data_IF_020755393517
#
_entry.id   IF_020755393517
#
_cell.length_a   1.000
_cell.length_b   1.000
_cell.length_c   1.000
_cell.angle_alpha   90.00
_cell.angle_beta   90.00
_cell.angle_gamma   90.00
#
_symmetry.space_group_name_H-M   'P 1'
#
loop_
_entity.id
_entity.type
_entity.pdbx_description
1 polymer ?
#
# COMPACT_ATOMS: atom_id res chain seq x y z
N UNK A 1 27.95 -30.26 -29.52
CA UNK A 1 28.16 -30.04 -28.16
C UNK A 1 26.68 -29.06 -27.90
N UNK A 2 25.94 -29.50 -28.51
CA UNK A 2 24.58 -28.25 -28.95
C UNK A 2 23.59 -28.23 -27.59
N UNK A 3 23.66 -29.42 -27.28
CA UNK A 3 21.95 -29.95 -26.29
C UNK A 3 22.40 -29.47 -25.23
N UNK A 4 23.59 -28.39 -24.31
CA UNK A 4 23.17 -28.14 -23.06
C UNK A 4 22.55 -26.80 -23.00
N UNK A 5 22.47 -26.13 -24.16
CA UNK A 5 21.73 -24.59 -24.26
C UNK A 5 20.25 -24.56 -24.64
N UNK A 6 19.44 -25.69 -24.91
CA UNK A 6 18.15 -25.70 -25.24
C UNK A 6 17.90 -25.83 -23.69
N UNK A 7 18.27 -26.96 -22.98
CA UNK A 7 17.74 -27.36 -21.69
C UNK A 7 17.37 -26.55 -20.53
N UNK A 8 18.44 -25.61 -20.66
CA UNK A 8 18.87 -24.45 -19.98
C UNK A 8 17.31 -23.38 -20.47
N UNK A 9 17.55 -22.98 -21.29
CA UNK A 9 16.14 -22.23 -21.73
C UNK A 9 14.70 -22.92 -21.58
N UNK A 10 14.90 -24.18 -21.46
CA UNK A 10 13.28 -24.83 -21.35
C UNK A 10 13.09 -24.89 -20.14
N UNK A 11 14.31 -24.98 -19.13
CA UNK A 11 13.74 -24.37 -17.38
C UNK A 11 13.44 -23.24 -17.08
N UNK A 12 14.48 -22.05 -17.68
CA UNK A 12 13.61 -20.87 -17.46
C UNK A 12 12.29 -20.24 -18.39
N UNK A 13 12.10 -21.18 -19.03
CA UNK A 13 10.47 -20.55 -19.95
C UNK A 13 9.56 -21.66 -18.33
N UNK A 14 9.94 -22.81 -18.49
CA UNK A 14 8.75 -23.61 -17.44
C UNK A 14 8.80 -22.38 -15.70
N UNK A 15 10.08 -22.23 -15.21
CA UNK A 15 10.24 -21.23 -14.06
C UNK A 15 9.54 -20.12 -14.36
N UNK A 16 9.11 -19.24 -15.36
CA UNK A 16 8.92 -18.69 -15.92
C UNK A 16 7.06 -18.61 -15.76
N UNK A 17 6.83 -19.67 -16.62
CA UNK A 17 5.53 -20.06 -17.30
C UNK A 17 4.92 -20.30 -15.30
N UNK A 18 5.58 -21.01 -14.74
CA UNK A 18 4.90 -21.96 -13.31
C UNK A 18 4.61 -20.27 -12.52
N UNK A 19 5.63 -19.29 -12.30
CA UNK A 19 5.23 -18.20 -11.96
C UNK A 19 3.96 -17.34 -11.81
N UNK A 20 3.69 -17.10 -13.41
CA UNK A 20 2.76 -16.84 -14.48
C UNK A 20 1.63 -17.50 -13.81
N UNK A 21 1.65 -18.81 -13.86
CA UNK A 21 0.42 -19.46 -13.56
C UNK A 21 0.12 -19.49 -11.73
N UNK A 22 0.62 -19.37 -10.72
CA UNK A 22 0.59 -19.26 -9.81
C UNK A 22 -0.07 -17.56 -9.12
N UNK A 23 0.52 -17.18 -9.72
CA UNK A 23 -0.29 -15.31 -9.97
C UNK A 23 -1.32 -15.30 -10.57
N UNK A 24 -1.77 -15.75 -11.26
CA UNK A 24 -3.01 -15.60 -12.32
C UNK A 24 -4.47 -15.83 -11.04
N UNK A 25 -4.01 -17.45 -10.62
CA UNK A 25 -5.27 -17.42 -9.48
C UNK A 25 -5.21 -16.93 -8.09
N UNK A 26 -4.71 -15.65 -7.78
CA UNK A 26 -4.43 -15.34 -6.34
C UNK A 26 -4.99 -13.86 -6.16
N UNK A 27 -6.55 -13.92 -7.16
CA UNK A 27 -7.52 -12.32 -6.44
C UNK A 27 -8.82 -12.82 -6.61
N UNK A 28 -8.68 -14.16 -5.13
CA UNK A 28 -10.35 -13.54 -4.31
C UNK A 28 -9.75 -13.29 -2.87
N UNK A 29 -9.35 -12.30 -2.60
CA UNK A 29 -9.41 -11.65 -1.28
C UNK A 29 -10.65 -12.03 -0.60
N UNK A 30 -10.65 -12.95 0.21
CA UNK A 30 -11.04 -12.97 1.48
C UNK A 30 -11.31 -12.00 2.62
N UNK A 31 -12.45 -11.47 1.72
CA UNK A 31 -13.13 -10.38 3.27
C UNK A 31 -13.64 -11.23 4.42
N UNK A 32 -12.96 -11.39 5.16
CA UNK A 32 -13.79 -11.62 6.44
C UNK A 32 -14.55 -10.86 7.23
N UNK A 33 -15.57 -10.41 7.07
CA UNK A 33 -16.61 -9.75 7.99
C UNK A 33 -16.13 -9.72 8.99
N UNK A 34 -17.11 -9.21 9.89
CA UNK A 34 -16.85 -9.40 11.30
C UNK A 34 -18.02 -10.29 11.90
N UNK A 35 -17.48 -11.60 12.23
CA UNK A 35 -18.30 -12.80 12.37
C UNK A 35 -19.41 -12.20 13.81
N UNK A 36 -20.77 -11.72 13.39
CA UNK A 36 -21.93 -11.03 14.36
C UNK A 36 -22.30 -12.34 15.37
N UNK A 37 -21.65 -12.30 16.55
CA UNK A 37 -22.14 -13.51 17.40
C UNK A 37 -24.10 -13.54 17.23
N UNK A 38 -24.05 -14.56 17.68
CA UNK A 38 -25.61 -14.48 17.72
C UNK A 38 -26.25 -14.60 19.17
N UNK A 39 -27.51 -13.15 19.25
CA UNK A 39 -28.23 -13.02 20.64
C UNK A 39 -28.27 -11.98 21.42
N UNK A 40 -27.86 -10.59 20.78
CA UNK A 40 -28.24 -9.78 21.69
C UNK A 40 -29.18 -8.89 20.51
N UNK A 41 -31.12 -9.42 21.41
CA UNK A 41 -31.81 -8.00 20.77
C UNK A 41 -31.48 -6.86 21.07
N UNK A 42 -31.77 -6.06 20.08
CA UNK A 42 -31.91 -4.43 19.87
C UNK A 42 -32.40 -3.59 21.35
N UNK A 43 -32.28 -3.05 22.32
CA UNK A 43 -32.80 -2.18 23.17
C UNK A 43 -33.40 -1.04 22.25
N UNK A 44 -35.08 -0.74 22.67
CA UNK A 44 -35.39 0.43 21.76
C UNK A 44 -34.88 1.98 22.13
N UNK A 45 -33.93 2.29 21.97
CA UNK A 45 -33.71 3.63 21.97
C UNK A 45 -34.24 4.41 20.75
N UNK A 46 -35.43 4.94 21.75
CA UNK A 46 -36.24 6.15 21.05
C UNK A 46 -35.40 7.74 20.65
N UNK A 47 -34.39 7.60 19.87
CA UNK A 47 -33.87 9.11 19.76
C UNK A 47 -34.72 8.87 18.04
N UNK A 48 -35.10 10.26 17.58
CA UNK A 48 -35.73 10.99 16.48
C UNK A 48 -34.95 10.69 15.33
N UNK A 49 -35.36 10.08 14.48
CA UNK A 49 -34.03 9.93 12.85
C UNK A 49 -33.61 11.26 12.91
N UNK A 50 -32.40 11.49 12.93
CA UNK A 50 -31.84 12.56 12.35
C UNK A 50 -31.80 12.81 11.13
N UNK A 51 -32.45 14.07 10.66
CA UNK A 51 -32.37 14.58 9.45
C UNK A 51 -32.29 13.46 8.38
N UNK A 52 -32.48 13.01 7.40
CA UNK A 52 -31.74 11.75 6.09
C UNK A 52 -31.07 12.58 5.74
N UNK A 53 -29.29 12.81 5.36
CA UNK A 53 -28.90 13.32 4.87
C UNK A 53 -29.48 13.72 3.00
N UNK A 54 -29.29 14.58 3.25
CA UNK A 54 -30.11 15.07 1.80
C UNK A 54 -29.26 14.17 0.80
N UNK A 55 -29.77 13.99 -0.49
CA UNK A 55 -28.82 13.47 -1.24
C UNK A 55 -28.13 14.00 -2.03
N UNK A 56 -27.49 15.47 -1.83
CA UNK A 56 -26.18 16.55 -1.66
C UNK A 56 -25.12 15.75 -0.66
N UNK A 57 -25.64 15.52 0.73
CA UNK A 57 -24.55 15.45 1.76
C UNK A 57 -23.64 13.79 1.51
N UNK A 58 -24.77 12.91 0.57
CA UNK A 58 -24.55 11.54 0.21
C UNK A 58 -23.29 11.65 -0.85
N UNK A 59 -23.10 12.26 -1.64
CA UNK A 59 -22.27 12.39 -2.67
C UNK A 59 -21.00 13.32 -2.09
N UNK A 60 -21.22 14.22 -0.96
CA UNK A 60 -19.75 15.14 -0.56
C UNK A 60 -19.60 14.46 0.40
N UNK A 61 -19.93 13.11 1.28
CA UNK A 61 -19.36 12.44 2.43
C UNK A 61 -17.87 11.62 1.70
N UNK A 62 -17.65 10.92 0.95
CA UNK A 62 -16.62 10.83 0.41
C UNK A 62 -15.44 11.73 -0.36
N UNK A 63 -15.56 12.87 -0.51
CA UNK A 63 -15.03 13.52 -0.24
C UNK A 63 -14.11 14.53 0.91
N UNK A 64 -15.65 14.71 1.45
CA UNK A 64 -15.11 15.65 3.14
C UNK A 64 -14.47 14.26 3.93
N UNK A 65 -14.39 12.74 3.64
CA UNK A 65 -13.72 12.06 4.30
C UNK A 65 -11.98 12.18 4.21
N UNK A 66 -11.92 11.87 2.50
CA UNK A 66 -10.56 11.54 2.23
C UNK A 66 -9.40 12.67 2.54
N UNK A 67 -10.63 14.20 2.57
CA UNK A 67 -9.82 15.60 2.42
C UNK A 67 -9.89 16.08 4.14
N UNK A 68 -10.50 15.73 5.02
CA UNK A 68 -10.19 15.78 6.39
C UNK A 68 -9.21 14.56 6.33
N UNK A 69 -9.03 13.18 5.98
CA UNK A 69 -8.67 12.17 6.58
C UNK A 69 -6.48 12.51 5.97
N UNK A 70 -6.52 13.40 4.91
CA UNK A 70 -5.16 13.35 4.18
C UNK A 70 -4.84 15.14 5.03
N UNK A 71 -5.76 15.84 5.39
CA UNK A 71 -5.45 17.16 6.24
C UNK A 71 -4.82 16.50 7.59
N UNK A 72 -5.67 16.11 8.19
CA UNK A 72 -5.12 15.03 9.27
C UNK A 72 -3.81 14.48 9.23
N UNK A 73 -3.94 14.02 8.35
CA UNK A 73 -2.59 12.56 8.40
C UNK A 73 -1.21 13.35 8.87
N UNK A 74 -1.46 14.60 7.33
CA UNK A 74 -0.77 16.10 7.22
C UNK A 74 0.19 16.70 8.71
N UNK A 75 -1.19 17.08 9.11
CA UNK A 75 -1.05 17.56 10.39
C UNK A 75 0.00 16.95 11.99
N UNK A 76 -0.45 15.16 11.92
CA UNK A 76 0.12 14.43 12.48
C UNK A 76 1.75 14.67 12.37
N UNK A 77 2.09 14.16 10.86
CA UNK A 77 3.05 13.99 10.08
C UNK A 77 3.98 15.25 10.65
N UNK A 78 3.50 16.93 10.42
CA UNK A 78 4.09 18.05 10.71
C UNK A 78 4.38 18.16 12.50
N UNK A 79 4.07 17.45 13.26
CA UNK A 79 3.75 17.65 14.76
C UNK A 79 5.03 16.39 15.23
N UNK A 80 4.68 15.00 14.71
CA UNK A 80 6.06 14.53 14.53
C UNK A 80 7.77 15.06 14.28
N UNK A 81 7.37 15.79 13.15
CA UNK A 81 8.29 16.51 13.02
C UNK A 81 9.30 17.87 14.00
N UNK A 82 8.21 18.43 14.12
CA UNK A 82 8.33 19.30 15.18
C UNK A 82 8.90 18.95 16.21
N UNK A 83 8.26 18.02 17.45
CA UNK A 83 9.47 17.26 18.20
C UNK A 83 10.30 16.71 18.12
N UNK A 84 10.62 16.42 17.18
CA UNK A 84 12.01 15.36 16.44
C UNK A 84 12.17 14.20 16.97
N UNK A 85 11.16 13.80 17.43
CA UNK A 85 11.13 12.13 17.75
C UNK A 85 11.97 11.27 16.37
N UNK A 86 12.14 10.17 16.68
CA UNK A 86 12.91 9.46 15.66
C UNK A 86 11.54 9.13 14.10
N UNK A 87 10.73 8.80 14.65
CA UNK A 87 9.80 8.76 13.28
C UNK A 87 9.81 10.04 13.01
N UNK A 88 9.72 11.25 13.51
CA UNK A 88 9.89 12.31 12.82
C UNK A 88 11.02 12.54 11.97
N UNK A 89 12.52 12.19 12.48
CA UNK A 89 13.43 12.63 11.41
C UNK A 89 13.38 11.56 10.30
N UNK A 90 12.85 10.46 10.47
CA UNK A 90 12.79 9.40 9.40
C UNK A 90 11.53 10.01 8.22
N UNK A 91 10.85 10.79 8.30
CA UNK A 91 9.72 11.65 7.54
C UNK A 91 10.85 12.50 6.78
N UNK A 92 11.51 12.91 7.74
CA UNK A 92 12.18 13.87 6.57
C UNK A 92 13.14 13.36 5.90
N UNK A 93 14.13 12.61 6.29
CA UNK A 93 14.97 11.91 5.35
C UNK A 93 14.17 11.08 4.27
N UNK A 94 12.68 10.79 4.62
CA UNK A 94 12.06 9.81 3.31
C UNK A 94 12.28 8.26 3.64
N UNK A 95 12.36 8.07 4.91
CA UNK A 95 12.97 6.63 4.94
C UNK A 95 11.72 5.72 6.12
N UNK A 96 11.86 4.65 5.80
CA UNK A 96 10.44 3.89 6.31
C UNK A 96 10.63 4.31 7.83
N UNK A 97 9.60 4.46 8.38
CA UNK A 97 9.43 5.03 10.21
C UNK A 97 9.49 3.52 10.86
N UNK A 98 8.83 1.83 10.09
CA UNK A 98 8.62 0.94 10.94
C UNK A 98 9.48 0.08 11.20
N UNK A 99 10.95 0.17 11.51
CA UNK A 99 11.85 -0.40 11.41
C UNK A 99 12.94 -1.20 10.43
N UNK A 100 12.36 -1.29 9.02
CA UNK A 100 12.41 -1.38 8.23
C UNK A 100 13.85 -1.43 7.41
N UNK A 101 14.73 -2.39 7.20
CA UNK A 101 16.08 -2.27 6.81
C UNK A 101 16.12 -1.55 5.55
N UNK A 102 16.99 -0.15 5.82
CA UNK A 102 17.29 0.65 4.86
C UNK A 102 18.79 0.96 3.88
N UNK A 103 19.46 0.01 4.28
CA UNK A 103 20.46 -0.41 3.76
C UNK A 103 20.66 -0.58 1.86
N UNK A 104 20.15 -1.74 1.90
CA UNK A 104 19.85 -1.75 0.19
C UNK A 104 18.63 -1.76 -0.44
N UNK A 105 17.47 -2.21 0.14
CA UNK A 105 16.27 -1.70 -0.17
C UNK A 105 15.80 -0.18 0.24
N UNK A 106 14.10 -0.32 0.01
CA UNK A 106 13.17 1.48 0.07
C UNK A 106 13.44 2.04 -0.77
N UNK A 107 13.38 1.44 -2.13
CA UNK A 107 13.38 2.43 -3.78
C UNK A 107 12.02 3.25 -3.61
N UNK A 108 10.91 2.63 -3.49
CA UNK A 108 9.91 3.44 -3.10
C UNK A 108 10.18 4.42 -2.63
N UNK A 109 10.43 4.60 -1.74
CA UNK A 109 10.54 5.57 -0.67
C UNK A 109 12.14 6.81 -0.92
N UNK A 110 12.95 6.15 -1.40
CA UNK A 110 14.29 6.54 -1.77
C UNK A 110 14.36 7.15 -3.24
N UNK A 111 13.71 6.86 -4.09
CA UNK A 111 13.58 7.28 -5.38
C UNK A 111 14.53 6.39 -6.14
N UNK A 112 14.73 6.78 -7.40
CA UNK A 112 15.66 5.68 -8.62
C UNK A 112 17.11 6.16 -8.45
N UNK A 113 18.35 5.39 -7.73
CA UNK A 113 19.00 6.07 -8.45
C UNK A 113 19.68 5.80 -9.67
N UNK A 114 19.91 6.91 -10.06
CA UNK A 114 20.67 7.18 -11.49
C UNK A 114 22.18 6.49 -11.43
N UNK A 115 22.23 5.35 -12.27
CA UNK A 115 23.46 4.77 -12.39
C UNK A 115 24.16 5.41 -13.81
N UNK A 116 25.39 6.46 -13.01
CA UNK A 116 26.50 7.50 -13.37
C UNK A 116 26.86 5.65 -14.57
N UNK A 117 26.92 5.68 -15.64
CA UNK A 117 27.30 4.86 -16.45
C UNK A 117 26.07 4.09 -17.80
N UNK A 118 26.29 5.31 -18.50
CA UNK A 118 25.72 4.43 -19.77
C UNK A 118 26.84 5.06 -20.83
N UNK A 119 28.03 3.71 -20.72
CA UNK A 119 29.12 3.83 -21.95
C UNK A 119 28.52 3.89 -22.93
N UNK A 120 28.49 5.22 -23.68
CA UNK A 120 28.74 5.15 -25.03
C UNK A 120 28.75 4.62 -25.95
N UNK A 121 27.86 3.46 -26.61
CA UNK A 121 28.36 2.78 -27.53
C UNK A 121 28.81 3.68 -28.45
N UNK A 122 30.10 3.63 -28.71
CA UNK A 122 30.90 4.29 -30.45
C UNK A 122 30.54 3.39 -31.00
N UNK A 123 30.42 4.06 -31.97
CA UNK A 123 29.59 3.47 -33.48
C UNK A 123 31.01 3.28 -34.16
#
# INVERSE_FOLDING_TARGET
>A
MAARSSSIRFAFACIVLAVLVMTAESHAGHHHGPTMAPGMAPMPHHHAPAPAPSAATFSAYPQLIVTALRRFNAFAIKRLKEIQCYRGVRHIQGLPCRGQRTKNNCRTLKGKKIVAGKKKVSK
#
